data_IF_001664172162
#
_entry.id   IF_001664172162
#
_cell.length_a   1.000
_cell.length_b   1.000
_cell.length_c   1.000
_cell.angle_alpha   90.00
_cell.angle_beta   90.00
_cell.angle_gamma   90.00
#
_symmetry.space_group_name_H-M   'P 1'
#
loop_
_entity.id
_entity.type
_entity.pdbx_description
1 polymer ?
#
# COMPACT_ATOMS: atom_id res chain seq x y z
N UNK A 1 10.66 11.06 -16.73
CA UNK A 1 10.77 9.95 -16.43
C UNK A 1 11.34 9.87 -14.88
N UNK A 2 10.52 9.56 -13.71
CA UNK A 2 11.05 9.36 -12.25
C UNK A 2 11.61 7.69 -12.60
N UNK A 3 13.10 7.95 -11.95
CA UNK A 3 13.75 6.77 -12.38
C UNK A 3 13.41 5.63 -11.18
N UNK A 4 12.89 5.80 -10.03
CA UNK A 4 12.50 5.15 -8.71
C UNK A 4 11.26 4.72 -9.33
N UNK A 5 10.60 4.76 -10.14
CA UNK A 5 9.06 3.92 -10.52
C UNK A 5 9.59 2.76 -11.30
N UNK A 6 10.24 2.74 -12.44
CA UNK A 6 10.93 1.71 -13.16
C UNK A 6 11.64 0.85 -12.38
N UNK A 7 12.40 1.37 -12.02
CA UNK A 7 12.95 0.26 -10.93
C UNK A 7 12.74 -0.25 -10.14
N UNK A 8 11.67 0.30 -9.74
CA UNK A 8 10.85 -0.32 -8.32
C UNK A 8 9.92 -1.69 -9.38
N UNK A 9 9.25 -1.76 -10.58
CA UNK A 9 8.64 -2.51 -11.65
C UNK A 9 9.25 -3.43 -11.42
N UNK A 10 10.88 -3.25 -12.38
CA UNK A 10 11.41 -3.94 -12.71
C UNK A 10 12.14 -5.03 -11.03
N UNK A 11 12.28 -4.50 -10.36
CA UNK A 11 12.41 -4.98 -8.92
C UNK A 11 11.52 -6.27 -8.37
N UNK A 12 10.26 -5.60 -8.85
CA UNK A 12 8.69 -6.41 -8.48
C UNK A 12 8.96 -7.62 -8.99
N UNK A 13 8.77 -7.07 -10.55
CA UNK A 13 8.81 -8.56 -11.63
C UNK A 13 9.31 -9.67 -10.91
N UNK A 14 10.47 -8.97 -10.59
CA UNK A 14 12.26 -10.28 -10.21
C UNK A 14 12.34 -10.52 -8.86
N UNK A 15 11.10 -10.43 -8.56
CA UNK A 15 11.53 -10.48 -6.81
C UNK A 15 12.91 -10.00 -5.85
N UNK A 16 13.27 -9.06 -6.57
CA UNK A 16 14.54 -8.24 -6.07
C UNK A 16 14.34 -7.10 -5.37
N UNK A 17 13.02 -7.26 -4.57
CA UNK A 17 12.49 -6.02 -3.67
C UNK A 17 13.01 -6.67 -2.07
N UNK A 18 13.68 -5.38 -1.24
CA UNK A 18 13.34 -6.10 -0.01
C UNK A 18 13.04 -6.48 1.11
N UNK A 19 12.26 -7.55 0.62
CA UNK A 19 11.37 -8.50 1.30
C UNK A 19 13.07 -8.95 2.79
N UNK A 20 11.59 -9.52 3.84
CA UNK A 20 12.26 -10.19 4.50
C UNK A 20 12.91 -11.36 4.30
N UNK A 21 11.88 -12.35 3.51
CA UNK A 21 12.78 -13.34 2.79
C UNK A 21 14.13 -13.04 1.87
N UNK A 22 14.10 -12.13 1.48
CA UNK A 22 15.29 -11.50 0.26
C UNK A 22 16.63 -11.10 1.14
N UNK A 23 15.96 -10.39 2.27
CA UNK A 23 17.17 -9.97 3.59
C UNK A 23 17.63 -10.81 4.08
N UNK A 24 17.45 -12.43 4.55
CA UNK A 24 18.16 -13.02 4.69
C UNK A 24 18.51 -13.69 3.95
N UNK A 25 17.96 -13.85 2.31
CA UNK A 25 19.08 -14.43 1.39
C UNK A 25 20.50 -13.55 1.24
N UNK A 26 20.07 -12.38 1.28
CA UNK A 26 21.14 -11.80 1.44
C UNK A 26 21.90 -11.26 2.62
N UNK A 27 21.82 -12.20 3.73
CA UNK A 27 22.66 -12.41 5.09
C UNK A 27 22.15 -10.98 5.89
N UNK A 28 21.44 -10.20 5.48
CA UNK A 28 21.05 -8.80 6.36
C UNK A 28 20.24 -8.82 6.96
N UNK A 29 19.30 -9.92 7.71
CA UNK A 29 18.45 -10.55 8.33
C UNK A 29 18.32 -11.50 8.76
N UNK A 30 17.91 -12.28 9.82
CA UNK A 30 18.40 -13.74 10.61
C UNK A 30 16.90 -14.51 10.12
N UNK A 31 15.86 -13.51 10.18
CA UNK A 31 13.99 -14.26 10.28
C UNK A 31 13.32 -13.62 9.03
N UNK A 32 13.07 -14.47 8.30
CA UNK A 32 12.24 -13.82 7.10
C UNK A 32 10.42 -13.63 7.47
N UNK A 33 10.40 -13.69 8.79
CA UNK A 33 9.22 -13.33 8.99
C UNK A 33 8.33 -12.25 8.92
N UNK A 34 6.81 -12.59 8.52
CA UNK A 34 5.99 -11.02 8.71
C UNK A 34 5.84 -10.05 9.71
N UNK A 35 6.11 -8.85 9.58
CA UNK A 35 5.83 -8.34 11.18
C UNK A 35 4.35 -7.91 11.86
N UNK A 36 3.36 -8.73 10.41
CA UNK A 36 2.19 -8.43 10.85
C UNK A 36 1.69 -9.89 10.89
N UNK A 37 1.72 -10.86 9.95
CA UNK A 37 1.05 -11.78 10.59
C UNK A 37 2.10 -13.26 10.72
N UNK A 38 2.95 -12.46 11.30
CA UNK A 38 4.45 -13.68 11.55
C UNK A 38 4.48 -14.73 10.58
N UNK A 39 4.19 -15.06 9.23
CA UNK A 39 4.26 -15.73 8.02
C UNK A 39 5.58 -15.46 7.32
N UNK A 40 5.52 -16.09 6.11
CA UNK A 40 7.07 -16.12 5.57
C UNK A 40 6.74 -14.53 4.72
N UNK A 41 7.11 -14.19 4.84
CA UNK A 41 7.11 -12.34 4.21
C UNK A 41 7.74 -12.31 2.51
N UNK A 42 7.42 -13.02 1.78
CA UNK A 42 8.05 -13.01 0.50
C UNK A 42 7.50 -11.49 0.02
N UNK A 43 8.15 -11.56 -1.23
CA UNK A 43 7.81 -9.66 -1.68
C UNK A 43 6.14 -9.98 -2.33
N UNK A 44 5.68 -11.37 -2.50
CA UNK A 44 4.15 -11.74 -3.15
C UNK A 44 3.09 -11.16 -1.98
N UNK A 45 3.90 -11.35 -0.91
CA UNK A 45 3.29 -11.55 0.68
C UNK A 45 3.09 -10.19 1.11
N UNK A 46 3.96 -9.50 0.53
CA UNK A 46 3.91 -7.81 1.13
C UNK A 46 3.08 -7.19 0.14
N UNK A 47 2.97 -7.56 -0.96
CA UNK A 47 2.06 -6.79 -2.35
C UNK A 47 0.71 -7.12 -2.35
N UNK A 48 0.54 -8.64 -1.84
CA UNK A 48 -0.81 -9.02 -2.59
C UNK A 48 -1.79 -9.75 -1.24
N UNK A 49 -0.24 -10.94 -0.44
CA UNK A 49 -0.87 -11.79 -0.01
C UNK A 49 -0.71 -12.19 1.90
N UNK A 50 -0.86 -10.67 2.20
CA UNK A 50 -0.47 -10.78 3.49
C UNK A 50 -2.30 -10.99 4.33
N UNK A 51 -2.64 -11.79 4.92
CA UNK A 51 -3.82 -11.94 5.41
C UNK A 51 -4.28 -10.99 6.34
N UNK A 52 -3.50 -10.40 7.39
CA UNK A 52 -3.53 -9.15 8.18
C UNK A 52 -3.65 -7.78 6.89
N UNK A 53 -2.55 -7.65 6.58
CA UNK A 53 -2.74 -6.29 5.81
C UNK A 53 -4.27 -6.44 4.66
N UNK A 54 -5.12 -7.31 4.28
CA UNK A 54 -6.25 -7.87 3.70
C UNK A 54 -7.15 -7.42 5.00
N UNK A 55 -7.13 -7.91 6.11
CA UNK A 55 -8.06 -7.90 7.12
C UNK A 55 -8.09 -6.40 7.58
N UNK A 56 -7.13 -5.81 7.36
CA UNK A 56 -7.06 -4.10 7.79
C UNK A 56 -7.20 -3.50 6.66
N UNK A 57 -7.37 -3.88 5.72
CA UNK A 57 -7.87 -3.10 4.40
C UNK A 57 -6.86 -2.27 3.82
N UNK A 58 -5.68 -2.47 4.31
CA UNK A 58 -4.12 -1.53 3.72
C UNK A 58 -4.40 -1.69 2.01
N UNK A 59 -4.56 -2.66 1.77
CA UNK A 59 -4.81 -2.95 0.01
C UNK A 59 -5.71 -1.96 -0.46
N UNK A 60 -7.08 -1.79 -0.14
CA UNK A 60 -8.13 -1.02 -0.31
C UNK A 60 -7.62 0.23 -0.36
N UNK A 61 -7.26 0.47 0.97
CA UNK A 61 -6.25 1.84 1.21
C UNK A 61 -5.66 2.81 0.05
N UNK A 62 -4.63 1.46 -0.37
CA UNK A 62 -3.32 1.72 -1.66
C UNK A 62 -4.10 1.64 -2.52
N UNK A 63 -5.06 1.10 -3.02
CA UNK A 63 -6.20 1.21 -4.43
C UNK A 63 -6.45 2.93 -4.42
N UNK A 64 -7.20 2.82 -3.54
CA UNK A 64 -8.29 4.34 -3.07
C UNK A 64 -7.51 5.45 -3.55
N UNK A 65 -6.25 5.24 -2.82
CA UNK A 65 -5.46 6.80 -2.98
C UNK A 65 -4.76 6.74 -4.63
N UNK A 66 -4.72 5.87 -5.01
CA UNK A 66 -3.95 5.38 -6.55
C UNK A 66 -5.41 5.94 -7.40
N UNK A 67 -6.66 5.81 -7.14
CA UNK A 67 -8.26 5.82 -8.04
C UNK A 67 -8.17 7.26 -7.29
N UNK A 68 -8.26 7.84 -6.31
CA UNK A 68 -8.57 9.69 -6.09
C UNK A 68 -7.22 10.43 -7.03
N UNK A 69 -6.50 9.90 -7.06
CA UNK A 69 -5.34 10.55 -7.95
C UNK A 69 -5.42 10.52 -9.41
N UNK A 70 -6.15 9.72 -9.87
CA UNK A 70 -6.33 9.45 -11.12
C UNK A 70 -8.08 10.34 -11.71
N UNK A 71 -8.44 10.47 -10.43
CA UNK A 71 -9.51 10.79 -10.61
C UNK A 71 -9.89 12.49 -11.05
N UNK A 72 -8.42 13.05 -9.73
CA UNK A 72 -8.39 14.07 -9.58
C UNK A 72 -7.44 14.76 -10.73
N UNK A 73 -6.90 14.15 -11.58
CA UNK A 73 -5.99 14.11 -12.77
C UNK A 73 -7.05 14.34 -14.24
N UNK A 74 -8.11 13.77 -14.18
CA UNK A 74 -9.35 13.21 -14.94
C UNK A 74 -10.11 14.59 -14.53
N UNK A 75 -10.89 14.53 -13.64
CA UNK A 75 -11.50 16.31 -13.31
C UNK A 75 -10.68 17.42 -13.66
N UNK A 76 -9.63 17.53 -13.58
CA UNK A 76 -8.53 18.36 -14.41
C UNK A 76 -8.36 18.64 -15.78
N UNK A 77 -8.36 17.49 -16.07
CA UNK A 77 -8.38 17.37 -17.88
C UNK A 77 -9.45 17.72 -18.41
N UNK A 78 -10.92 17.57 -17.84
CA UNK A 78 -12.24 17.85 -17.96
C UNK A 78 -13.09 19.12 -18.05
N UNK A 79 -12.05 20.05 -17.24
CA UNK A 79 -12.01 21.68 -16.64
C UNK A 79 -13.36 21.87 -15.58
N UNK A 80 -13.96 20.65 -15.03
CA UNK A 80 -14.18 20.50 -13.94
C UNK A 80 -13.77 21.28 -12.23
N UNK A 81 -13.78 22.68 -12.00
CA UNK A 81 -13.38 22.87 -11.16
C UNK A 81 -13.78 22.73 -9.74
N UNK A 82 -14.45 21.92 -9.63
CA UNK A 82 -15.52 21.53 -8.32
C UNK A 82 -14.89 20.52 -7.82
N UNK A 83 -13.98 20.87 -6.87
CA UNK A 83 -13.00 20.20 -5.85
C UNK A 83 -14.22 19.02 -5.41
N UNK A 84 -14.04 18.33 -5.64
CA UNK A 84 -14.92 16.64 -6.01
C UNK A 84 -13.82 16.33 -4.49
N UNK A 85 -14.49 16.59 -3.19
CA UNK A 85 -13.96 15.91 -1.93
C UNK A 85 -13.56 15.28 -2.13
N UNK A 86 -11.81 14.72 -2.56
CA UNK A 86 -11.45 13.34 -2.75
C UNK A 86 -11.21 12.36 -1.78
N UNK A 87 -11.98 12.38 -0.39
CA UNK A 87 -12.68 12.05 0.61
C UNK A 87 -13.48 11.55 0.50
N UNK A 88 -14.67 11.95 -0.28
CA UNK A 88 -15.82 11.72 -0.76
C UNK A 88 -16.23 10.87 -1.71
N UNK A 89 -15.05 10.76 -2.62
CA UNK A 89 -14.97 9.31 -3.32
C UNK A 89 -14.90 8.07 -2.98
N UNK A 90 -16.15 7.60 -3.07
CA UNK A 90 -16.68 5.66 -2.64
C UNK A 90 -16.32 4.89 -3.89
N UNK A 91 -15.00 4.19 -4.03
CA UNK A 91 -14.99 3.43 -5.00
C UNK A 91 -15.64 2.10 -4.33
N UNK A 92 -16.34 1.61 -5.97
CA UNK A 92 -17.05 0.54 -5.86
C UNK A 92 -16.54 -0.42 -6.25
N UNK A 93 -16.57 -1.70 -5.90
CA UNK A 93 -15.71 -3.50 -6.78
C UNK A 93 -16.61 -3.62 -7.69
N UNK A 94 -16.35 -4.09 -8.23
CA UNK A 94 -17.21 -5.20 -8.99
C UNK A 94 -18.08 -5.70 -8.88
N UNK A 95 -19.18 -5.92 -9.18
CA UNK A 95 -20.48 -6.58 -8.77
C UNK A 95 -21.11 -5.57 -8.02
N UNK A 96 -20.93 -4.11 -7.37
CA UNK A 96 -22.08 -3.51 -6.72
C UNK A 96 -22.12 -3.31 -5.33
N UNK A 97 -21.27 -4.56 -5.04
CA UNK A 97 -21.22 -4.61 -3.54
C UNK A 97 -21.03 -3.08 -2.73
N UNK A 98 -22.33 -2.72 -2.13
CA UNK A 98 -21.72 -1.64 -1.02
C UNK A 98 -20.60 -1.67 -0.44
N UNK A 99 -19.39 -0.58 -0.57
CA UNK A 99 -17.86 -0.44 0.12
C UNK A 99 -18.22 -1.27 1.47
N UNK A 100 -17.20 -2.20 1.61
CA UNK A 100 -16.88 -3.36 2.96
C UNK A 100 -17.59 -2.61 3.87
N UNK A 101 -19.06 -3.64 4.73
CA UNK A 101 -19.36 -2.92 5.52
C UNK A 101 -18.13 -3.06 6.88
N UNK A 102 -17.98 -1.85 7.35
CA UNK A 102 -17.28 -1.68 8.19
C UNK A 102 -17.28 0.04 8.50
N UNK A 103 -17.45 0.14 10.25
CA UNK A 103 -18.03 1.44 10.22
C UNK A 103 -16.71 2.24 10.36
N UNK A 104 -16.76 3.80 9.93
CA UNK A 104 -15.38 3.92 9.84
C UNK A 104 -14.22 3.74 11.50
N UNK A 105 -13.85 3.29 11.21
CA UNK A 105 -12.28 2.97 12.12
C UNK A 105 -11.85 4.27 12.57
N UNK A 106 -12.74 4.65 13.67
CA UNK A 106 -11.57 6.26 14.31
C UNK A 106 -9.90 5.34 14.60
N UNK A 107 -8.98 5.53 13.69
CA UNK A 107 -7.89 5.12 14.26
C UNK A 107 -7.25 6.33 14.94
N UNK A 108 -8.00 6.03 16.31
CA UNK A 108 -7.01 6.39 17.31
C UNK A 108 -5.10 6.26 17.86
N UNK A 109 -5.03 4.90 16.73
CA UNK A 109 -3.52 4.27 17.35
C UNK A 109 -2.83 4.16 15.42
N UNK A 110 -3.37 5.05 14.61
CA UNK A 110 -2.45 4.76 13.41
C UNK A 110 -1.23 5.70 12.80
N UNK A 111 -1.54 6.96 13.60
CA UNK A 111 -0.65 8.38 13.28
C UNK A 111 0.76 7.99 13.73
N UNK A 112 1.36 7.17 14.45
CA UNK A 112 2.60 6.62 14.84
C UNK A 112 3.62 6.54 13.77
N UNK A 113 3.30 6.11 12.59
CA UNK A 113 4.33 5.83 11.73
C UNK A 113 4.65 6.77 10.56
N UNK A 114 4.47 8.12 11.20
CA UNK A 114 4.70 9.74 10.68
C UNK A 114 5.66 10.24 11.81
N UNK A 115 6.71 9.95 12.48
CA UNK A 115 7.76 10.59 13.12
C UNK A 115 8.87 10.17 13.34
N UNK A 116 9.29 8.90 13.77
CA UNK A 116 10.85 8.62 13.54
C UNK A 116 11.38 8.49 12.43
N UNK A 117 12.11 9.52 11.83
CA UNK A 117 12.77 10.02 10.77
C UNK A 117 14.78 9.22 11.14
N UNK A 118 14.72 8.26 11.36
CA UNK A 118 15.96 7.32 11.20
C UNK A 118 16.07 5.90 10.52
N UNK A 119 14.90 5.43 10.12
CA UNK A 119 15.03 3.93 9.59
C UNK A 119 14.61 4.05 8.12
N UNK A 120 15.48 2.81 7.18
CA UNK A 120 15.49 2.88 5.70
C UNK A 120 14.20 2.96 4.93
N UNK A 121 13.58 3.64 4.65
CA UNK A 121 12.29 4.00 3.94
C UNK A 121 11.66 2.97 3.10
N UNK A 122 12.64 2.04 2.77
CA UNK A 122 12.36 0.83 1.86
C UNK A 122 10.86 0.02 2.77
N UNK A 123 10.90 0.16 3.70
CA UNK A 123 9.78 -1.43 4.69
C UNK A 123 8.58 -0.81 5.16
N UNK A 124 8.62 0.71 4.77
CA UNK A 124 7.45 1.68 5.15
C UNK A 124 6.19 1.44 4.09
N UNK A 125 6.79 1.47 3.56
CA UNK A 125 6.00 2.01 2.20
C UNK A 125 4.94 0.64 1.62
N UNK A 126 5.68 -0.49 1.98
CA UNK A 126 5.21 -1.54 2.22
C UNK A 126 4.41 -2.34 3.32
N UNK A 127 4.51 -1.70 4.14
CA UNK A 127 3.63 -2.43 5.80
C UNK A 127 2.90 -1.44 6.44
#
# INVERSE_FOLDING_TARGET
>A
MAPLRISFLIRSVYDLLPSNENLVRWGKKQDPTCPLCQGRQTTEHVLSSCKIALSQRRYTWRHNTVLQELAAIISTANGETNLLNTNALIFTTEGGAKSWHGKPVRTTNQIKCLRDGSRPIFIEIFC
#
